data_IF_714512133379
#
_entry.id   IF_714512133379
#
_cell.length_a   1.000
_cell.length_b   1.000
_cell.length_c   1.000
_cell.angle_alpha   90.00
_cell.angle_beta   90.00
_cell.angle_gamma   90.00
#
_symmetry.space_group_name_H-M   'P 1'
#
loop_
_entity.id
_entity.type
_entity.pdbx_description
1 polymer ?
#
# COMPACT_ATOMS: atom_id res chain seq x y z
N UNK A 1 47.86 -4.03 9.26
CA UNK A 1 46.65 -3.20 9.03
C UNK A 1 46.73 -3.29 7.48
N UNK A 2 45.16 -3.85 7.25
CA UNK A 2 44.89 -4.01 5.67
C UNK A 2 44.41 -2.49 4.98
N UNK A 3 45.00 -1.80 4.60
CA UNK A 3 44.57 -0.19 3.80
C UNK A 3 43.11 -0.97 2.64
N UNK A 4 41.85 -0.06 3.23
CA UNK A 4 40.52 -1.26 2.27
C UNK A 4 40.73 0.07 1.12
N UNK A 5 41.44 -0.06 0.40
CA UNK A 5 41.14 0.60 -0.73
C UNK A 5 41.16 -0.09 -2.12
N UNK A 6 40.61 0.07 -2.96
CA UNK A 6 40.53 -0.39 -4.17
C UNK A 6 41.16 0.21 -5.46
N UNK A 7 42.07 -0.03 -5.90
CA UNK A 7 42.70 0.82 -7.26
C UNK A 7 43.32 1.82 -6.91
N UNK A 8 43.80 2.37 -7.61
CA UNK A 8 45.24 3.58 -7.74
C UNK A 8 44.47 5.19 -7.27
N UNK A 9 42.72 4.85 -7.56
CA UNK A 9 41.85 5.64 -6.93
C UNK A 9 42.23 6.75 -5.89
N UNK A 10 42.23 7.99 -5.68
CA UNK A 10 42.14 8.69 -4.74
C UNK A 10 41.43 9.39 -4.48
N UNK A 11 40.67 9.50 -2.84
CA UNK A 11 39.89 10.82 -3.01
C UNK A 11 40.45 12.24 -3.28
N UNK A 12 40.11 13.15 -4.08
CA UNK A 12 40.76 14.32 -4.17
C UNK A 12 40.63 15.06 -2.67
N UNK A 13 41.99 16.09 -2.11
CA UNK A 13 41.46 16.98 -1.53
C UNK A 13 40.95 17.97 -1.94
N UNK A 14 39.82 18.72 -0.76
CA UNK A 14 39.66 19.93 -1.74
C UNK A 14 40.56 20.78 -1.54
N UNK A 15 40.27 22.07 -2.68
CA UNK A 15 40.92 22.75 -3.19
C UNK A 15 41.48 23.99 -2.04
N UNK A 16 40.58 24.15 -0.84
CA UNK A 16 40.11 24.98 0.17
C UNK A 16 39.12 24.87 0.94
N UNK A 17 39.13 25.27 1.68
CA UNK A 17 38.21 25.86 2.84
C UNK A 17 36.83 26.32 1.82
N UNK A 18 35.22 25.53 1.75
CA UNK A 18 34.12 25.26 1.45
C UNK A 18 33.52 25.82 2.33
N UNK A 19 32.21 27.48 2.11
CA UNK A 19 31.62 28.10 2.94
C UNK A 19 30.45 27.46 4.24
N UNK A 20 30.28 25.80 4.02
CA UNK A 20 29.83 25.33 4.47
C UNK A 20 30.81 24.46 5.95
N UNK A 21 32.38 24.85 5.46
CA UNK A 21 32.57 24.56 7.01
C UNK A 21 33.40 25.95 7.89
N UNK A 22 32.43 26.96 7.15
CA UNK A 22 32.90 27.95 8.51
C UNK A 22 31.74 27.98 9.41
N UNK A 23 31.75 28.14 10.66
CA UNK A 23 30.58 28.39 11.83
C UNK A 23 30.31 29.73 11.82
N UNK A 24 29.89 29.95 10.82
CA UNK A 24 29.56 31.99 10.46
C UNK A 24 27.60 31.49 10.33
N UNK A 25 27.13 32.61 10.79
CA UNK A 25 25.77 32.67 11.27
C UNK A 25 25.83 32.65 9.15
N UNK A 26 25.00 31.15 8.39
CA UNK A 26 25.05 31.19 7.58
C UNK A 26 24.12 32.83 6.41
N UNK A 27 24.37 32.53 5.16
CA UNK A 27 23.84 33.81 4.72
C UNK A 27 22.23 33.88 5.04
N UNK A 28 21.47 35.00 5.69
CA UNK A 28 20.21 35.72 6.37
C UNK A 28 19.57 35.56 5.41
N UNK A 29 19.99 34.75 4.20
CA UNK A 29 18.54 35.13 3.02
C UNK A 29 18.83 34.08 2.27
N UNK A 30 17.90 33.18 1.81
CA UNK A 30 18.20 32.45 1.05
C UNK A 30 18.76 32.66 -0.49
N UNK A 31 19.61 32.37 -0.90
CA UNK A 31 20.58 32.79 -2.09
C UNK A 31 19.18 32.01 -3.32
N UNK A 32 19.02 33.14 -4.32
CA UNK A 32 18.37 32.54 -5.69
C UNK A 32 18.74 31.48 -6.47
N UNK A 33 18.11 30.61 -6.64
CA UNK A 33 18.26 29.57 -7.57
C UNK A 33 19.01 29.76 -8.76
N UNK A 34 20.56 29.21 -9.09
CA UNK A 34 20.71 29.61 -10.77
C UNK A 34 20.17 28.54 -11.79
N UNK A 35 19.20 27.70 -11.62
CA UNK A 35 18.29 26.59 -12.07
C UNK A 35 17.27 27.12 -11.85
N UNK A 36 16.52 26.72 -13.21
CA UNK A 36 14.92 26.91 -13.24
C UNK A 36 14.18 28.36 -13.20
N UNK A 37 13.41 28.57 -13.65
CA UNK A 37 12.74 29.68 -14.26
C UNK A 37 12.33 30.68 -13.02
N UNK A 38 11.78 29.75 -12.19
CA UNK A 38 11.15 30.72 -10.77
C UNK A 38 12.02 31.14 -9.89
N UNK A 39 12.32 32.50 -9.16
CA UNK A 39 13.40 32.39 -8.25
C UNK A 39 14.87 32.54 -8.91
N UNK A 40 15.21 32.46 -9.81
CA UNK A 40 16.17 32.63 -10.65
C UNK A 40 17.00 34.50 -10.19
N UNK A 41 18.11 33.71 -9.76
CA UNK A 41 19.29 35.19 -9.81
C UNK A 41 19.11 35.53 -11.38
N UNK A 42 18.83 37.12 -11.67
CA UNK A 42 18.64 38.21 -12.63
C UNK A 42 19.75 38.71 -12.97
N UNK A 43 20.78 38.64 -12.35
CA UNK A 43 22.39 38.99 -12.22
C UNK A 43 23.66 37.82 -13.36
N UNK A 44 22.82 36.40 -13.05
CA UNK A 44 23.31 35.22 -13.97
C UNK A 44 22.43 35.05 -15.04
N UNK A 45 23.15 34.33 -16.07
CA UNK A 45 22.76 33.83 -17.57
C UNK A 45 21.86 32.59 -16.88
N UNK A 46 20.76 32.35 -17.48
CA UNK A 46 19.78 31.29 -17.28
C UNK A 46 19.79 29.97 -18.34
N UNK A 47 20.32 28.96 -17.56
CA UNK A 47 20.26 27.48 -18.52
C UNK A 47 18.56 26.96 -18.65
N UNK A 48 18.55 26.52 -19.19
CA UNK A 48 17.39 25.60 -19.83
C UNK A 48 16.95 24.74 -18.85
N UNK A 49 15.79 24.86 -18.47
CA UNK A 49 15.07 23.47 -17.02
C UNK A 49 14.12 22.58 -18.13
N UNK A 50 14.35 21.27 -18.12
CA UNK A 50 13.89 20.51 -18.41
C UNK A 50 13.51 19.66 -17.28
N UNK A 51 12.20 19.48 -17.03
CA UNK A 51 11.80 18.20 -16.21
C UNK A 51 11.68 16.65 -16.70
N UNK A 52 12.19 16.14 -16.16
CA UNK A 52 12.26 14.70 -16.12
C UNK A 52 11.17 13.54 -15.70
N UNK A 53 9.87 14.02 -16.98
CA UNK A 53 8.83 13.43 -16.78
C UNK A 53 7.65 13.95 -15.78
N UNK A 54 6.12 13.83 -16.17
CA UNK A 54 5.15 14.42 -15.39
C UNK A 54 5.46 13.41 -14.35
N UNK A 55 5.12 13.84 -12.88
CA UNK A 55 4.60 13.25 -11.81
C UNK A 55 3.08 12.49 -12.26
N UNK A 56 3.11 11.01 -12.36
CA UNK A 56 1.76 10.51 -12.78
C UNK A 56 0.89 10.29 -11.19
N UNK A 57 0.16 11.44 -10.87
CA UNK A 57 -1.16 10.99 -9.52
C UNK A 57 -0.97 9.75 -9.87
N UNK A 58 -0.75 9.31 -8.40
CA UNK A 58 -1.25 8.24 -8.52
C UNK A 58 -2.93 8.60 -8.39
N UNK A 59 -3.68 7.19 -9.35
CA UNK A 59 -5.25 7.19 -9.16
C UNK A 59 -5.23 6.80 -7.82
N UNK A 60 -6.12 8.00 -6.67
CA UNK A 60 -7.20 7.11 -5.83
C UNK A 60 -7.46 5.71 -6.20
N UNK A 61 -6.56 4.74 -5.20
CA UNK A 61 -6.98 3.35 -5.23
C UNK A 61 -8.56 3.48 -5.05
N UNK A 62 -9.34 2.67 -6.02
CA UNK A 62 -10.87 2.32 -6.16
C UNK A 62 -11.53 2.21 -4.97
N UNK A 63 -11.65 3.09 -4.15
CA UNK A 63 -12.62 2.49 -2.92
C UNK A 63 -13.77 2.95 -3.56
N UNK A 64 -14.93 1.99 -4.43
CA UNK A 64 -15.73 1.32 -4.23
C UNK A 64 -16.30 1.62 -2.73
N UNK A 65 -17.55 2.12 -2.29
CA UNK A 65 -18.07 1.90 -1.18
C UNK A 65 -18.12 0.18 -1.44
N UNK A 66 -18.14 -0.40 -0.37
CA UNK A 66 -18.70 -1.60 -0.50
C UNK A 66 -20.16 -1.80 -0.12
N UNK A 67 -20.70 -2.59 -0.71
CA UNK A 67 -22.47 -1.78 -0.31
C UNK A 67 -22.94 -1.29 0.64
N UNK A 68 -23.28 -0.05 0.85
CA UNK A 68 -23.85 0.82 1.44
C UNK A 68 -25.24 0.48 2.43
N UNK A 69 -25.44 -0.84 1.93
CA UNK A 69 -26.30 -1.74 2.81
C UNK A 69 -26.45 -2.61 3.45
N UNK A 70 -26.57 -3.39 4.57
CA UNK A 70 -26.27 -4.88 5.11
C UNK A 70 -27.17 -5.64 4.31
N UNK A 71 -26.22 -6.15 3.59
CA UNK A 71 -27.35 -7.44 2.41
C UNK A 71 -27.86 -8.52 3.62
N UNK A 72 -29.12 -8.47 2.98
CA UNK A 72 -30.17 -9.70 3.99
C UNK A 72 -29.08 -11.05 4.21
N UNK A 73 -28.52 -11.68 4.84
CA UNK A 73 -28.27 -12.81 5.47
C UNK A 73 -29.01 -13.57 4.08
N UNK A 74 -28.25 -14.94 3.56
CA UNK A 74 -28.96 -15.68 2.42
C UNK A 74 -28.96 -15.28 0.96
N UNK A 75 -28.34 -13.88 0.91
CA UNK A 75 -28.62 -13.57 -0.98
C UNK A 75 -26.85 -13.71 -1.33
N UNK A 76 -26.59 -14.58 -2.38
CA UNK A 76 -25.43 -13.82 -2.91
C UNK A 76 -25.45 -12.91 -3.95
N UNK A 77 -23.96 -12.72 -5.17
CA UNK A 77 -24.60 -11.99 -6.08
C UNK A 77 -25.13 -12.47 -7.48
N UNK A 78 -25.97 -13.81 -7.16
CA UNK A 78 -26.74 -14.39 -8.37
C UNK A 78 -27.82 -14.75 -7.90
N UNK A 79 -28.08 -13.93 -6.55
CA UNK A 79 -29.54 -14.52 -6.22
C UNK A 79 -29.97 -14.97 -4.70
N UNK A 80 -31.30 -15.40 -3.83
CA UNK A 80 -31.12 -16.24 -2.85
C UNK A 80 -30.49 -17.48 -2.66
N UNK A 81 -29.82 -17.51 -1.58
CA UNK A 81 -28.87 -18.93 -0.85
C UNK A 81 -29.72 -19.73 -1.10
N UNK A 82 -29.43 -20.65 -1.79
CA UNK A 82 -30.25 -21.89 -1.99
C UNK A 82 -30.08 -22.98 -0.86
N UNK A 83 -29.26 -22.09 0.44
CA UNK A 83 -28.96 -23.51 1.31
C UNK A 83 -29.79 -24.39 1.60
N UNK A 84 -29.77 -25.80 1.81
CA UNK A 84 -30.92 -26.79 2.49
C UNK A 84 -31.22 -26.92 3.70
N UNK A 85 -32.24 -26.50 3.97
CA UNK A 85 -33.29 -26.11 5.40
C UNK A 85 -33.46 -27.52 5.76
N UNK A 86 -32.76 -28.52 6.16
CA UNK A 86 -33.05 -29.54 7.39
C UNK A 86 -34.07 -29.54 8.08
N UNK A 87 -35.18 -29.77 8.10
CA UNK A 87 -36.15 -30.27 9.08
C UNK A 87 -35.84 -31.56 10.09
N UNK A 88 -35.78 -30.95 11.25
CA UNK A 88 -35.45 -32.24 12.10
C UNK A 88 -36.83 -32.63 12.28
N UNK A 89 -37.34 -33.34 11.55
CA UNK A 89 -38.85 -34.38 12.07
C UNK A 89 -38.37 -35.08 12.98
N UNK A 90 -39.51 -35.57 13.99
CA UNK A 90 -39.33 -36.02 14.99
C UNK A 90 -39.21 -37.16 14.79
N UNK A 91 -38.64 -38.25 15.86
CA UNK A 91 -38.78 -39.60 15.42
C UNK A 91 -39.93 -40.09 14.89
N UNK A 92 -40.17 -41.10 14.40
CA UNK A 92 -41.65 -41.87 14.31
C UNK A 92 -41.78 -42.62 15.30
N UNK A 93 -42.91 -42.79 16.17
CA UNK A 93 -43.08 -43.84 17.33
C UNK A 93 -42.61 -45.17 16.82
N UNK A 94 -42.06 -46.04 17.84
CA UNK A 94 -41.58 -47.35 17.64
C UNK A 94 -43.03 -48.29 17.69
N UNK A 95 -42.59 -48.55 16.23
CA UNK A 95 -43.91 -49.65 16.36
C UNK A 95 -43.92 -50.68 17.64
N UNK A 96 -45.61 -51.18 17.97
CA UNK A 96 -45.54 -52.09 18.81
C UNK A 96 -44.52 -53.84 18.99
N UNK A 97 -43.87 -53.37 19.74
CA UNK A 97 -42.79 -54.85 19.94
C UNK A 97 -44.01 -56.03 20.02
N UNK A 98 -43.58 -56.90 18.72
CA UNK A 98 -44.83 -57.90 18.62
C UNK A 98 -44.61 -58.97 20.40
N UNK A 99 -45.58 -58.96 20.59
CA UNK A 99 -45.50 -59.69 22.04
C UNK A 99 -46.25 -61.41 21.80
N UNK A 100 -46.35 -61.91 20.54
CA UNK A 100 -46.60 -63.09 20.05
C UNK A 100 -45.57 -64.22 20.65
N UNK A 101 -45.79 -64.44 21.82
CA UNK A 101 -44.71 -65.83 21.76
C UNK A 101 -44.89 -66.59 20.53
N UNK A 102 -43.21 -66.56 19.76
CA UNK A 102 -42.71 -68.10 18.71
C UNK A 102 -43.66 -69.02 18.85
N UNK A 103 -44.04 -69.76 17.68
CA UNK A 103 -44.66 -71.07 17.64
C UNK A 103 -43.62 -72.13 18.01
N UNK A 104 -43.76 -72.57 18.86
CA UNK A 104 -42.92 -73.15 19.83
C UNK A 104 -43.59 -73.58 20.49
N UNK A 105 -44.69 -74.88 21.02
CA UNK A 105 -44.43 -76.35 21.02
C UNK A 105 -46.46 -76.52 21.07
#
# INVERSE_FOLDING_TARGET
>A
STDGWVGTWRPHRPRGPISAQYRTPGPKYGLPSNVGYQQHDPTRNRAPAYTFGLKVRADPLHCSPGPQYLVRPGFTARGKDGIPAYTMLARPRPDRINTNPGPGE
#
